data_IF_403506766579
#
_entry.id   IF_403506766579
#
_cell.length_a   1.000
_cell.length_b   1.000
_cell.length_c   1.000
_cell.angle_alpha   90.00
_cell.angle_beta   90.00
_cell.angle_gamma   90.00
#
_symmetry.space_group_name_H-M   'P 1'
#
loop_
_entity.id
_entity.type
_entity.pdbx_description
1 polymer ?
#
# COMPACT_ATOMS: atom_id res chain seq x y z
N UNK A 1 2.06 32.98 -59.99
CA UNK A 1 1.68 33.18 -58.44
C UNK A 1 1.12 32.38 -57.87
N UNK A 2 1.57 31.10 -57.17
CA UNK A 2 0.54 29.92 -56.64
C UNK A 2 1.57 29.21 -55.48
N UNK A 3 1.95 29.77 -54.18
CA UNK A 3 2.56 29.53 -53.70
C UNK A 3 2.29 27.77 -53.11
N UNK A 4 2.86 27.13 -52.75
CA UNK A 4 3.24 25.95 -51.91
C UNK A 4 2.96 25.76 -50.27
N UNK A 5 1.96 24.90 -50.12
CA UNK A 5 1.68 24.78 -48.49
C UNK A 5 1.66 23.63 -48.44
N UNK A 6 2.46 22.34 -48.29
CA UNK A 6 2.67 21.32 -47.40
C UNK A 6 2.41 21.42 -46.37
N UNK A 7 1.50 21.40 -45.91
CA UNK A 7 1.39 21.32 -44.28
C UNK A 7 2.04 19.83 -43.64
N UNK A 8 3.04 20.20 -43.36
CA UNK A 8 3.70 18.97 -42.67
C UNK A 8 3.62 19.26 -41.33
N UNK A 9 2.23 18.54 -40.64
CA UNK A 9 1.71 18.20 -39.21
C UNK A 9 2.01 16.85 -38.92
N UNK A 10 3.49 16.35 -39.30
CA UNK A 10 3.93 14.81 -38.58
C UNK A 10 4.94 15.65 -37.05
N UNK A 11 5.12 14.93 -36.07
CA UNK A 11 6.21 15.04 -35.49
C UNK A 11 5.75 16.22 -34.52
N UNK A 12 5.30 16.09 -33.14
CA UNK A 12 5.82 16.17 -32.32
C UNK A 12 4.91 14.93 -31.00
N UNK A 13 5.45 13.97 -30.93
CA UNK A 13 5.36 12.86 -29.73
C UNK A 13 6.76 13.29 -29.46
N UNK A 14 6.88 14.46 -28.63
CA UNK A 14 8.21 14.52 -27.60
C UNK A 14 7.73 13.62 -26.47
N UNK A 15 8.71 12.24 -26.70
CA UNK A 15 8.69 11.11 -25.51
C UNK A 15 8.80 12.24 -24.04
N UNK A 16 7.67 12.73 -23.69
CA UNK A 16 7.76 13.61 -22.34
C UNK A 16 8.61 12.67 -21.10
N UNK A 17 9.70 12.72 -21.04
CA UNK A 17 10.80 12.45 -20.51
C UNK A 17 10.05 12.30 -18.95
N UNK A 18 9.66 11.36 -18.09
CA UNK A 18 9.19 11.07 -16.72
C UNK A 18 9.94 12.23 -16.28
N UNK A 19 8.89 13.07 -15.41
CA UNK A 19 9.16 13.85 -14.36
C UNK A 19 9.97 13.13 -13.08
N UNK A 20 11.27 13.00 -12.85
CA UNK A 20 11.40 12.16 -11.70
C UNK A 20 10.81 12.40 -10.82
N UNK A 21 10.38 11.33 -9.81
CA UNK A 21 9.23 11.24 -8.77
C UNK A 21 10.58 11.23 -7.78
N UNK A 22 10.51 12.21 -6.88
CA UNK A 22 11.95 12.34 -5.56
C UNK A 22 11.31 11.29 -4.54
N UNK A 23 10.19 11.27 -4.36
CA UNK A 23 9.49 10.44 -3.45
C UNK A 23 10.14 8.81 -3.57
N UNK A 24 10.60 8.78 -4.74
CA UNK A 24 10.96 7.01 -4.99
C UNK A 24 12.37 6.94 -4.74
N UNK A 25 13.22 7.85 -4.41
CA UNK A 25 14.32 7.81 -3.88
C UNK A 25 14.52 7.65 -2.13
N UNK A 26 13.81 7.90 -1.74
CA UNK A 26 13.97 7.72 -0.38
C UNK A 26 14.08 6.41 0.22
N UNK A 27 15.29 6.50 1.30
CA UNK A 27 16.23 5.31 1.97
C UNK A 27 15.05 4.11 2.35
N UNK A 28 13.58 4.35 2.28
CA UNK A 28 12.57 3.59 3.19
C UNK A 28 12.18 2.85 1.53
N UNK A 29 12.41 3.41 0.42
CA UNK A 29 11.31 2.84 -0.44
C UNK A 29 12.57 1.45 -1.41
N UNK A 30 11.94 0.47 -1.86
CA UNK A 30 12.73 -0.84 -2.34
C UNK A 30 11.90 -1.51 -2.87
N UNK A 31 12.61 -0.75 -4.54
CA UNK A 31 12.14 -1.85 -5.32
C UNK A 31 13.04 -2.88 -5.95
N UNK A 32 12.31 -4.27 -6.12
CA UNK A 32 13.08 -5.15 -6.87
C UNK A 32 13.58 -5.15 -8.39
N UNK A 33 12.29 -4.24 -9.28
CA UNK A 33 12.70 -3.91 -10.78
C UNK A 33 12.54 -2.38 -10.65
N UNK A 34 12.95 -1.73 -10.46
CA UNK A 34 12.61 -0.08 -10.94
C UNK A 34 12.36 0.31 -12.18
N UNK A 35 12.84 -0.41 -13.44
CA UNK A 35 12.64 0.03 -14.73
C UNK A 35 11.17 -0.44 -15.31
N UNK A 36 10.76 -1.86 -14.27
CA UNK A 36 9.42 -1.85 -14.01
C UNK A 36 8.41 -1.40 -13.82
N UNK A 37 8.83 -0.75 -12.87
CA UNK A 37 7.94 0.55 -12.14
C UNK A 37 7.80 2.06 -12.57
N UNK A 38 8.95 2.07 -13.28
CA UNK A 38 8.64 3.36 -14.20
C UNK A 38 8.13 2.97 -15.32
N UNK A 39 7.63 1.68 -16.21
CA UNK A 39 6.53 1.53 -17.10
C UNK A 39 5.62 1.71 -16.79
N UNK A 40 5.21 1.02 -15.08
CA UNK A 40 4.14 1.08 -14.74
C UNK A 40 3.34 2.50 -14.88
N UNK A 41 4.13 3.41 -13.83
CA UNK A 41 4.06 4.43 -13.69
C UNK A 41 3.33 5.27 -14.91
N UNK A 42 4.12 5.48 -16.31
CA UNK A 42 4.15 5.53 -17.00
C UNK A 42 3.11 5.78 -17.99
N UNK A 43 2.83 4.39 -17.54
CA UNK A 43 0.95 3.99 -18.55
C UNK A 43 -0.09 4.12 -17.66
N UNK A 44 0.12 4.48 -16.35
CA UNK A 44 -0.82 4.64 -14.96
C UNK A 44 -1.09 6.56 -15.41
N UNK A 45 -0.09 7.13 -16.09
CA UNK A 45 -0.09 8.60 -16.40
C UNK A 45 -0.97 8.93 -17.93
N UNK A 46 -0.73 8.22 -18.89
CA UNK A 46 -1.06 7.89 -20.10
C UNK A 46 -2.37 7.76 -19.69
N UNK A 47 -2.72 6.90 -19.37
CA UNK A 47 -3.87 6.08 -19.47
C UNK A 47 -5.40 7.36 -18.72
N UNK A 48 -4.60 8.15 -17.84
CA UNK A 48 -5.86 9.17 -16.83
C UNK A 48 -6.20 8.58 -16.01
N UNK A 49 -7.23 10.06 -15.16
CA UNK A 49 -7.88 9.59 -14.51
C UNK A 49 -9.14 8.67 -14.17
N UNK A 50 -9.45 8.84 -15.55
CA UNK A 50 -10.87 8.32 -15.64
C UNK A 50 -10.81 6.67 -15.74
N UNK A 51 -9.50 6.08 -15.65
CA UNK A 51 -9.14 5.03 -16.04
C UNK A 51 -8.43 4.29 -14.66
N UNK A 52 -8.01 5.13 -13.91
CA UNK A 52 -7.54 4.90 -12.50
C UNK A 52 -8.37 4.31 -11.16
N UNK A 53 -8.26 4.11 -10.51
CA UNK A 53 -8.74 2.76 -9.64
C UNK A 53 -8.26 2.38 -8.40
N UNK A 54 -8.33 2.42 -7.05
CA UNK A 54 -7.18 2.08 -6.08
C UNK A 54 -7.97 1.10 -5.07
N UNK A 55 -7.25 0.30 -4.98
CA UNK A 55 -7.94 -0.80 -3.60
C UNK A 55 -6.57 -0.74 -2.76
N UNK A 56 -7.04 -0.72 -1.88
CA UNK A 56 -5.88 -0.14 -0.60
C UNK A 56 -6.84 -0.91 0.92
N UNK A 57 -5.65 -1.73 1.56
CA UNK A 57 -6.10 -1.80 2.80
C UNK A 57 -6.01 -0.70 3.57
N UNK A 58 -6.14 -0.84 4.95
CA UNK A 58 -6.49 -0.01 6.08
C UNK A 58 -5.28 0.16 7.35
N UNK A 59 -5.76 -1.16 8.00
CA UNK A 59 -4.85 -0.63 9.38
C UNK A 59 -3.28 -1.46 8.83
N UNK A 60 -2.54 0.29 9.31
CA UNK A 60 -0.94 -0.10 9.65
C UNK A 60 -0.73 0.26 8.00
N UNK A 61 -1.60 0.58 6.54
CA UNK A 61 -1.34 1.01 5.18
C UNK A 61 -1.66 2.67 5.12
N UNK A 62 -3.31 2.72 5.17
CA UNK A 62 -3.47 4.14 5.45
C UNK A 62 -3.60 4.57 7.22
N UNK A 63 -3.29 3.56 7.89
CA UNK A 63 -3.80 4.40 9.70
C UNK A 63 -1.98 4.14 9.76
N UNK A 64 -1.63 4.91 10.77
CA UNK A 64 0.13 5.07 11.19
C UNK A 64 0.49 3.41 11.35
N UNK A 65 1.80 3.20 11.38
CA UNK A 65 1.94 1.77 12.29
C UNK A 65 2.22 2.24 13.92
N UNK A 66 3.51 2.83 13.63
CA UNK A 66 3.99 3.73 14.93
C UNK A 66 3.97 5.16 14.93
N UNK A 67 3.68 5.66 16.23
CA UNK A 67 3.73 7.11 16.62
C UNK A 67 4.90 7.35 18.01
N UNK A 68 6.10 8.54 18.10
CA UNK A 68 6.69 8.33 18.78
C UNK A 68 7.54 6.94 19.75
N UNK A 69 7.98 6.25 19.27
CA UNK A 69 7.99 4.68 19.39
C UNK A 69 7.20 4.13 19.96
N UNK A 70 5.98 4.16 20.16
CA UNK A 70 5.04 2.88 19.93
C UNK A 70 4.13 2.75 19.15
N UNK A 71 3.35 1.68 19.42
CA UNK A 71 2.78 1.21 18.38
C UNK A 71 1.31 1.71 18.13
N UNK A 72 1.05 2.00 16.89
CA UNK A 72 -0.38 2.78 16.67
C UNK A 72 -1.58 1.67 17.21
N UNK A 73 -2.98 1.62 17.40
CA UNK A 73 -3.81 0.66 17.53
C UNK A 73 -4.34 0.72 16.11
N UNK A 74 -4.76 -0.79 15.87
CA UNK A 74 -5.49 -1.44 14.89
C UNK A 74 -6.90 -0.78 15.06
N UNK A 75 -7.72 -1.10 13.95
CA UNK A 75 -9.00 -1.41 13.75
C UNK A 75 -9.62 -1.72 14.99
N UNK A 76 -9.53 -3.20 15.58
CA UNK A 76 -10.08 -3.53 16.17
C UNK A 76 -9.73 -3.38 17.57
N UNK A 77 -7.79 -2.82 17.96
CA UNK A 77 -7.51 -2.26 19.33
C UNK A 77 -8.81 -0.94 19.80
N UNK A 78 -8.91 -0.22 18.70
CA UNK A 78 -9.65 0.76 19.11
C UNK A 78 -10.89 0.43 20.22
N UNK A 79 -11.61 -0.79 19.64
CA UNK A 79 -12.32 -1.53 20.35
C UNK A 79 -12.58 -2.44 21.53
N UNK A 80 -11.02 -2.98 21.42
CA UNK A 80 -10.57 -3.44 22.65
C UNK A 80 -9.95 -2.85 23.67
N UNK A 81 -9.75 -1.21 23.51
CA UNK A 81 -9.32 -0.28 24.42
C UNK A 81 -9.94 0.86 24.98
N UNK A 82 -11.85 -0.08 24.57
CA UNK A 82 -12.87 1.21 24.72
C UNK A 82 -13.40 1.08 26.08
N UNK A 83 -14.11 1.71 26.33
CA UNK A 83 -14.85 1.93 27.48
C UNK A 83 -15.96 0.88 27.50
N UNK A 84 -16.71 0.08 26.57
CA UNK A 84 -17.55 -0.64 26.68
C UNK A 84 -17.67 -2.18 26.47
N UNK A 85 -15.63 -2.47 26.60
CA UNK A 85 -15.52 -3.58 26.61
C UNK A 85 -14.79 -3.83 28.03
N UNK A 86 -15.49 -4.59 28.95
CA UNK A 86 -14.88 -5.02 30.66
C UNK A 86 -13.82 -5.33 30.28
N UNK A 87 -13.12 -5.35 32.10
CA UNK A 87 -11.56 -6.21 31.91
C UNK A 87 -11.61 -7.25 31.77
N UNK A 88 -12.16 -8.03 32.23
CA UNK A 88 -12.21 -9.43 31.86
C UNK A 88 -12.36 -9.65 30.06
N UNK A 89 -13.31 -9.10 29.29
CA UNK A 89 -13.26 -9.38 28.14
C UNK A 89 -11.75 -8.53 27.62
N UNK A 90 -10.96 -7.66 27.74
CA UNK A 90 -9.97 -6.90 27.24
C UNK A 90 -8.73 -8.23 28.02
N UNK A 91 -8.90 -8.64 29.06
CA UNK A 91 -7.87 -9.41 29.27
C UNK A 91 -7.47 -10.91 28.48
N UNK A 92 -9.24 -11.44 27.88
CA UNK A 92 -9.31 -12.51 27.23
C UNK A 92 -8.47 -12.21 25.72
N UNK A 93 -9.11 -11.07 24.94
CA UNK A 93 -8.63 -10.01 23.98
C UNK A 93 -6.90 -10.17 23.90
N UNK A 94 -6.26 -9.68 24.94
CA UNK A 94 -4.95 -9.48 25.16
C UNK A 94 -4.21 -10.51 25.09
N UNK A 95 -5.36 -11.95 25.70
CA UNK A 95 -4.51 -13.42 25.66
C UNK A 95 -4.83 -14.16 24.40
N UNK A 96 -5.92 -13.42 23.48
CA UNK A 96 -5.85 -13.92 22.31
C UNK A 96 -4.58 -13.67 21.32
N UNK A 97 -4.50 -11.84 21.37
CA UNK A 97 -3.46 -11.48 20.70
C UNK A 97 -2.44 -12.21 21.05
N UNK A 98 -1.93 -12.27 21.43
CA UNK A 98 -0.69 -12.56 22.67
C UNK A 98 -0.66 -14.53 21.65
N UNK A 99 -1.10 -15.25 21.67
CA UNK A 99 -1.20 -16.45 21.41
C UNK A 99 -1.25 -16.27 19.80
N UNK A 100 -2.10 -15.35 19.25
CA UNK A 100 -2.37 -15.46 17.69
C UNK A 100 -1.40 -14.97 16.88
N UNK A 101 -1.17 -13.76 17.40
CA UNK A 101 -0.20 -12.12 16.36
C UNK A 101 1.38 -12.87 16.30
N UNK A 102 2.11 -14.01 17.09
CA UNK A 102 3.13 -14.32 17.15
C UNK A 102 3.05 -15.22 15.76
N UNK A 103 2.12 -16.23 15.77
CA UNK A 103 1.82 -17.11 14.21
C UNK A 103 1.26 -16.45 13.26
N UNK A 104 0.78 -15.36 13.13
CA UNK A 104 0.25 -14.37 12.01
C UNK A 104 1.51 -14.11 11.17
N UNK A 105 2.63 -13.45 11.98
CA UNK A 105 3.77 -12.67 11.94
C UNK A 105 4.91 -13.67 11.12
N UNK A 106 4.86 -15.18 11.92
CA UNK A 106 5.89 -16.05 11.73
C UNK A 106 6.54 -16.42 10.61
N UNK A 107 7.73 -16.29 9.93
CA UNK A 107 8.06 -15.91 9.08
C UNK A 107 8.94 -17.33 8.30
N UNK A 108 8.25 -18.76 9.73
CA UNK A 108 9.04 -20.04 9.20
C UNK A 108 7.65 -20.97 8.76
N UNK A 109 6.23 -20.26 9.10
CA UNK A 109 4.87 -21.28 9.09
C UNK A 109 4.55 -20.48 7.35
N UNK A 110 4.21 -21.17 6.55
CA UNK A 110 3.46 -21.35 5.27
C UNK A 110 1.93 -20.48 5.16
N UNK A 111 1.04 -20.33 4.46
CA UNK A 111 0.32 -19.33 4.36
C UNK A 111 -0.51 -20.79 4.48
N UNK A 112 -1.07 -21.73 4.24
CA UNK A 112 -1.44 -22.79 4.42
C UNK A 112 -1.86 -23.22 5.70
N UNK A 113 -1.05 -23.41 6.51
CA UNK A 113 -0.66 -23.59 8.11
C UNK A 113 -1.23 -22.31 9.14
N UNK A 114 -1.13 -21.36 8.43
CA UNK A 114 -1.48 -19.70 8.91
C UNK A 114 -3.26 -19.68 8.79
N UNK A 115 -3.45 -20.05 7.71
CA UNK A 115 -4.63 -19.64 7.10
C UNK A 115 -6.11 -19.91 8.68
N UNK A 116 -6.24 -21.20 8.23
CA UNK A 116 -6.98 -21.77 9.46
C UNK A 116 -6.98 -21.28 10.95
N UNK A 117 -5.93 -21.26 10.86
CA UNK A 117 -5.77 -20.26 12.93
C UNK A 117 -6.15 -19.12 12.59
N UNK A 118 -5.81 -17.71 11.72
CA UNK A 118 -6.57 -16.36 11.43
C UNK A 118 -7.93 -16.39 11.17
N UNK A 119 -8.63 -17.71 10.75
CA UNK A 119 -9.81 -17.74 10.80
C UNK A 119 -10.98 -18.38 12.44
N UNK A 120 -10.00 -18.93 13.05
CA UNK A 120 -10.40 -18.92 14.79
C UNK A 120 -10.17 -18.00 15.72
N UNK A 121 -8.91 -17.11 14.80
CA UNK A 121 -8.97 -15.61 15.65
C UNK A 121 -9.77 -14.66 15.88
#
# INVERSE_FOLDING_TARGET
>A
MGSVSVSPRAARATAERIQPVPELEKASVHMKDPEHVKRVISALREAGADKLQVISDFDMTLSRFGFNGRRCPTSHNILDNSRVISEEGRKKLKDLLHYYYPIEIDPNRTMEEKCPLMVEW
#
